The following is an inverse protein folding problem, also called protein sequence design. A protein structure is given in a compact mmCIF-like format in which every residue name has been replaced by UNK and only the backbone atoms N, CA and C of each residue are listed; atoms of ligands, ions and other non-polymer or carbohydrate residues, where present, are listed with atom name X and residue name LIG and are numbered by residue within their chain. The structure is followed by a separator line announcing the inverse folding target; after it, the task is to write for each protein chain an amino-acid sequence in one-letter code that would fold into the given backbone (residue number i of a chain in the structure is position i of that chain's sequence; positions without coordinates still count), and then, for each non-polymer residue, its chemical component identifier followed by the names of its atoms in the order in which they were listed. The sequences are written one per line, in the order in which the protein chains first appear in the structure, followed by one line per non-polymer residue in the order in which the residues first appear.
data_IF_709344181429
#
_entry.id   IF_709344181429
#
_cell.length_a   1.000
_cell.length_b   1.000
_cell.length_c   1.000
_cell.angle_alpha   90.00
_cell.angle_beta   90.00
_cell.angle_gamma   90.00
#
_symmetry.space_group_name_H-M   'P 1'
#
loop_
_entity.id
_entity.type
_entity.pdbx_description
1 polymer ?
#
# COMPACT_ATOMS: atom_id res chain seq x y z
N UNK A 1 -13.74 -13.61 -17.89
CA UNK A 1 -12.95 -12.48 -17.52
C UNK A 1 -13.12 -12.28 -15.93
N UNK A 2 -12.15 -12.39 -15.18
CA UNK A 2 -11.86 -11.97 -13.74
C UNK A 2 -12.49 -10.09 -14.14
N UNK A 3 -13.10 -10.33 -13.37
CA UNK A 3 -13.18 -8.64 -13.03
C UNK A 3 -12.44 -8.19 -11.93
N UNK A 4 -11.79 -7.44 -12.61
CA UNK A 4 -10.50 -7.16 -11.50
C UNK A 4 -11.37 -5.57 -10.78
N UNK A 5 -10.63 -4.93 -9.40
CA UNK A 5 -10.40 -4.19 -8.80
C UNK A 5 -9.35 -3.13 -8.74
N UNK A 6 -9.55 -1.71 -8.98
CA UNK A 6 -8.40 -1.02 -8.46
C UNK A 6 -8.82 0.38 -6.90
N UNK A 7 -7.67 0.41 -6.77
CA UNK A 7 -7.66 1.57 -5.39
C UNK A 7 -6.31 2.18 -5.55
N UNK A 8 -6.10 3.48 -5.02
CA UNK A 8 -4.99 3.94 -4.73
C UNK A 8 -4.76 3.96 -3.72
N UNK A 9 -3.09 4.42 -3.18
CA UNK A 9 -2.84 4.34 -1.92
C UNK A 9 -1.67 4.98 -2.14
N UNK A 10 -1.61 6.25 -0.70
CA UNK A 10 -1.01 7.59 -0.46
C UNK A 10 -0.58 7.54 0.90
N UNK A 11 0.73 7.40 1.61
CA UNK A 11 0.86 7.62 3.21
C UNK A 11 2.75 7.47 3.91
N UNK A 12 2.90 7.04 2.43
CA UNK A 12 4.76 6.91 2.75
C UNK A 12 5.22 7.06 1.32
N UNK A 13 6.57 6.76 0.76
CA UNK A 13 7.47 6.50 -0.05
C UNK A 13 6.78 5.53 -0.90
N UNK A 14 6.55 5.79 -2.51
CA UNK A 14 5.84 4.65 -3.19
C UNK A 14 6.90 3.44 -3.04
N UNK A 15 7.76 3.52 -3.01
CA UNK A 15 8.71 1.99 -2.96
C UNK A 15 8.38 1.15 -1.62
N UNK A 16 8.05 1.65 -0.28
CA UNK A 16 7.93 0.76 0.80
C UNK A 16 6.75 0.18 0.09
N UNK A 17 5.46 1.01 -0.17
CA UNK A 17 3.95 0.74 -0.32
C UNK A 17 4.00 -0.16 -1.99
N UNK A 18 4.48 0.13 -2.72
CA UNK A 18 4.97 -0.58 -3.64
C UNK A 18 4.96 -2.22 -2.96
N UNK A 19 6.20 -2.51 -2.40
CA UNK A 19 6.61 -3.74 -1.90
C UNK A 19 6.02 -4.66 -0.90
N UNK A 20 4.95 -3.41 -0.02
CA UNK A 20 3.73 -4.12 0.80
C UNK A 20 2.72 -4.67 -0.11
N UNK A 21 2.19 -3.92 -1.08
CA UNK A 21 1.10 -4.42 -1.95
C UNK A 21 1.53 -5.47 -2.89
N UNK A 22 2.85 -5.41 -3.59
CA UNK A 22 3.45 -6.64 -4.26
C UNK A 22 3.66 -7.98 -3.82
N UNK A 23 3.53 -8.05 -2.37
CA UNK A 23 3.35 -9.18 -1.89
C UNK A 23 2.37 -10.06 -1.13
N UNK A 24 1.17 -8.85 -1.71
CA UNK A 24 -0.18 -9.54 -1.33
C UNK A 24 -0.79 -10.59 -2.07
N UNK A 25 -1.18 -12.03 -1.90
CA UNK A 25 -1.72 -12.63 -2.83
C UNK A 25 -3.21 -12.49 -3.04
N UNK A 26 -3.63 -12.27 -4.52
CA UNK A 26 -5.01 -11.34 -4.97
C UNK A 26 -4.63 -10.17 -4.87
N UNK A 27 -3.29 -9.56 -5.10
CA UNK A 27 -2.96 -8.17 -5.52
C UNK A 27 -2.45 -8.81 -7.25
N UNK A 28 -2.73 -8.23 -8.61
CA UNK A 28 -2.73 -8.41 -9.60
C UNK A 28 -1.22 -7.48 -9.97
N UNK A 29 -1.50 -6.31 -9.85
CA UNK A 29 -0.27 -5.40 -9.91
C UNK A 29 -0.23 -4.08 -9.27
N UNK A 30 0.54 -3.93 -8.20
CA UNK A 30 1.00 -2.43 -7.89
C UNK A 30 2.20 -1.50 -8.34
N UNK A 31 1.73 -0.35 -8.61
CA UNK A 31 2.65 0.55 -10.03
C UNK A 31 2.75 1.52 -9.02
N UNK A 32 3.87 2.06 -8.92
CA UNK A 32 4.49 3.50 -8.25
C UNK A 32 4.01 3.92 -9.08
N UNK A 33 3.85 5.78 -8.59
CA UNK A 33 3.50 6.53 -9.63
C UNK A 33 3.19 7.81 -8.45
N UNK A 34 2.88 8.92 -9.41
CA UNK A 34 1.88 9.92 -8.85
C UNK A 34 0.24 10.52 -9.17
N UNK A 35 -0.65 10.21 -7.67
CA UNK A 35 -1.75 10.05 -7.42
C UNK A 35 -2.08 12.19 -7.90
N UNK A 36 -3.36 12.11 -8.50
CA UNK A 36 -3.92 13.51 -8.73
C UNK A 36 -5.58 13.55 -8.02
N UNK A 37 -6.18 14.13 -6.76
CA UNK A 37 -6.95 13.94 -6.52
C UNK A 37 -8.02 15.40 -5.85
N UNK A 38 -9.11 15.22 -5.78
CA UNK A 38 -10.01 16.34 -5.49
C UNK A 38 -9.79 17.30 -6.83
N UNK A 39 -9.28 18.51 -6.43
CA UNK A 39 -9.09 19.67 -7.39
C UNK A 39 -8.18 19.31 -8.78
N UNK A 40 -7.16 18.40 -8.41
CA UNK A 40 -6.55 17.54 -9.53
C UNK A 40 -5.42 18.59 -9.60
N UNK A 41 -4.84 19.61 -8.89
CA UNK A 41 -3.57 20.66 -8.87
C UNK A 41 -2.11 19.60 -8.10
N UNK A 42 -2.91 19.24 -6.76
CA UNK A 42 -1.86 18.39 -6.54
C UNK A 42 -1.42 16.86 -6.47
N UNK A 43 -0.20 16.16 -6.81
CA UNK A 43 0.28 15.10 -6.69
C UNK A 43 1.06 14.92 -5.98
N UNK A 44 0.57 13.55 -5.47
CA UNK A 44 0.87 13.25 -4.12
C UNK A 44 1.72 11.66 -4.75
N UNK A 45 3.02 11.36 -4.13
CA UNK A 45 3.52 9.49 -4.35
C UNK A 45 2.25 8.41 -3.73
N UNK A 46 2.26 8.04 -4.83
CA UNK A 46 1.27 7.00 -4.31
C UNK A 46 1.66 5.46 -5.15
N UNK A 47 0.48 4.49 -4.93
CA UNK A 47 0.68 3.32 -5.28
C UNK A 47 -0.41 3.10 -6.48
N UNK A 48 -0.87 2.95 -7.30
CA UNK A 48 -2.20 2.31 -7.93
C UNK A 48 -2.11 0.68 -7.42
N UNK A 49 -3.31 -0.13 -7.06
CA UNK A 49 -3.57 -1.27 -6.60
C UNK A 49 -4.25 -1.89 -8.13
N UNK A 50 -4.44 -3.16 -8.58
CA UNK A 50 -5.42 -4.04 -9.02
C UNK A 50 -4.72 -4.93 -8.41
N UNK A 51 -6.26 -5.57 -8.12
CA UNK A 51 -6.78 -7.01 -7.42
C UNK A 51 -7.54 -7.55 -7.56
N UNK A 52 -7.47 -8.93 -7.06
CA UNK A 52 -8.96 -9.52 -7.49
C UNK A 52 -9.86 -9.51 -6.04
N UNK A 53 -10.55 -9.40 -6.10
CA UNK A 53 -11.59 -8.86 -4.46
C UNK A 53 -12.53 -10.45 -4.44
N UNK A 54 -12.21 -11.62 -5.73
CA UNK A 54 -12.48 -13.10 -4.71
C UNK A 54 -11.26 -13.40 -4.18
N UNK A 55 -10.43 -13.13 -4.57
CA UNK A 55 -8.91 -13.55 -3.56
C UNK A 55 -8.60 -12.82 -2.46
N UNK A 56 -8.52 -11.56 -2.38
CA UNK A 56 -8.26 -11.07 -1.33
C UNK A 56 -9.29 -9.22 -1.31
N UNK A 57 -9.89 -9.64 0.36
CA UNK A 57 -10.93 -8.36 0.39
C UNK A 57 -10.07 -7.12 0.90
N UNK A 58 -11.39 -6.24 0.73
CA UNK A 58 -10.55 -4.63 0.83
C UNK A 58 -9.90 -4.18 2.18
N UNK A 59 -10.39 -5.14 3.10
CA UNK A 59 -10.02 -4.76 4.30
C UNK A 59 -8.78 -4.87 4.50
N UNK A 60 -8.08 -6.32 3.78
CA UNK A 60 -6.72 -6.68 4.08
C UNK A 60 -5.79 -5.84 2.95
N UNK A 61 -6.46 -5.05 1.95
CA UNK A 61 -5.28 -4.06 1.66
C UNK A 61 -5.63 -2.32 2.26
N UNK A 62 -6.20 -2.36 2.86
CA UNK A 62 -6.48 -0.86 4.04
C UNK A 62 -6.00 -1.12 5.25
N UNK A 63 -6.03 -2.54 6.00
CA UNK A 63 -5.21 -3.30 6.63
C UNK A 63 -3.50 -2.96 6.58
N UNK A 64 -3.11 -3.51 5.61
CA UNK A 64 -2.02 -3.58 5.27
C UNK A 64 -1.50 -1.97 4.83
N UNK A 65 -2.46 -1.38 4.56
CA UNK A 65 -1.61 0.46 4.13
C UNK A 65 -1.77 0.98 5.55
N UNK A 66 -2.91 0.95 6.18
CA UNK A 66 -2.65 1.71 7.86
C UNK A 66 -1.89 0.99 8.76
N UNK A 67 -1.22 -0.09 8.84
CA UNK A 67 -0.06 -1.18 9.23
C UNK A 67 1.28 -0.65 9.14
N UNK A 68 1.89 -0.20 8.09
CA UNK A 68 2.87 -0.27 7.35
C UNK A 68 3.09 1.55 7.29
N UNK A 69 2.60 2.46 7.53
CA UNK A 69 2.61 3.83 7.72
C UNK A 69 2.30 4.52 8.98
N UNK A 70 2.58 5.80 8.98
CA UNK A 70 2.62 6.38 10.41
C UNK A 70 0.49 6.91 10.11
N UNK A 71 -0.38 5.64 10.03
CA UNK A 71 -1.63 5.96 9.98
C UNK A 71 -2.33 7.19 10.43
N UNK A 72 -1.92 7.47 12.06
CA UNK A 72 -2.54 8.07 13.02
C UNK A 72 -1.89 9.49 13.23
N UNK A 73 -0.51 9.73 12.52
CA UNK A 73 -0.02 11.02 12.59
C UNK A 73 -0.59 12.06 11.78
N UNK A 74 -0.77 13.13 12.20
CA UNK A 74 -0.69 14.54 11.32
C UNK A 74 1.00 15.17 11.19
N UNK A 75 1.68 14.74 10.43
CA UNK A 75 3.31 15.34 10.42
C UNK A 75 3.27 15.93 8.89
N UNK A 76 4.22 17.19 9.04
CA UNK A 76 4.88 17.91 7.85
C UNK A 76 5.02 17.03 6.77
N UNK A 77 5.84 15.80 6.83
CA UNK A 77 5.59 15.10 5.11
C UNK A 77 3.78 14.81 4.63
N UNK A 78 3.19 15.08 4.97
CA UNK A 78 2.03 14.73 5.04
C UNK A 78 1.60 15.24 3.62
N UNK A 79 2.21 16.85 2.93
CA UNK A 79 2.15 17.35 1.86
C UNK A 79 2.66 16.83 0.95
N UNK A 80 3.43 15.40 1.28
CA UNK A 80 4.14 14.75 0.05
C UNK A 80 3.54 13.26 -0.23
N UNK A 81 3.12 12.68 1.57
CA UNK A 81 2.71 11.59 1.86
C UNK A 81 1.41 11.54 2.68
N UNK A 82 0.30 12.32 1.95
CA UNK A 82 -1.08 11.95 2.50
C UNK A 82 -1.58 11.12 2.75
N UNK A 83 -1.93 10.51 4.04
CA UNK A 83 -2.43 9.10 4.59
C UNK A 83 -4.33 9.33 3.56
N UNK A 84 -4.12 8.37 2.68
CA UNK A 84 -5.27 8.55 1.80
C UNK A 84 -5.22 6.96 0.87
N UNK A 85 -6.88 6.99 0.64
CA UNK A 85 -6.95 5.86 -0.07
C UNK A 85 -7.70 6.48 -1.27
N UNK A 86 -7.44 6.30 -2.59
CA UNK A 86 -8.69 6.56 -3.77
C UNK A 86 -9.38 5.39 -4.28
N UNK A 87 -10.44 6.12 -4.81
CA UNK A 87 -11.47 5.05 -4.81
C UNK A 87 -11.38 5.46 -6.77
N UNK A 88 -12.48 4.77 -7.09
CA UNK A 88 -12.60 4.99 -8.80
C UNK A 88 -13.91 5.25 -9.37
N UNK A 89 -14.16 4.46 -8.06
CA UNK A 89 -16.07 4.76 -7.90
C UNK A 89 -16.62 4.78 -7.08
N UNK A 90 -17.97 5.49 -6.75
CA UNK A 90 -18.73 5.68 -5.83
C UNK A 90 -19.25 5.18 -5.04
N UNK A 91 -19.17 3.90 -5.69
CA UNK A 91 -19.71 2.57 -4.81
C UNK A 91 -18.06 2.34 -3.80
N UNK A 92 -17.16 2.09 -4.34
CA UNK A 92 -15.95 1.72 -3.29
C UNK A 92 -15.44 2.57 -1.95
N UNK A 93 -15.96 3.96 -2.27
CA UNK A 93 -15.90 4.81 -1.05
C UNK A 93 -16.66 4.07 0.56
N UNK A 94 -18.07 3.71 0.38
CA UNK A 94 -18.75 3.17 1.94
C UNK A 94 -17.55 2.02 2.28
N UNK A 95 -17.38 1.02 1.38
CA UNK A 95 -16.36 -0.43 1.66
C UNK A 95 -14.96 0.20 2.34
N UNK A 96 -14.47 1.24 1.75
CA UNK A 96 -13.10 1.48 2.09
C UNK A 96 -13.41 2.43 3.75
N UNK A 97 -14.67 3.23 3.16
CA UNK A 97 -14.81 4.05 4.87
C UNK A 97 -14.99 2.54 6.36
N UNK A 98 -16.07 1.73 5.82
CA UNK A 98 -15.98 0.61 6.39
C UNK A 98 -14.55 -0.23 6.80
N UNK A 99 -13.95 -0.23 6.05
CA UNK A 99 -12.42 -1.24 6.07
C UNK A 99 -11.74 -0.76 7.29
N UNK A 100 -11.33 0.98 7.04
CA UNK A 100 -10.55 1.59 7.71
C UNK A 100 -11.22 1.64 9.34
N UNK A 101 -12.82 1.95 9.24
CA UNK A 101 -13.12 2.07 10.71
C UNK A 101 -12.98 0.50 11.59
N UNK A 102 -12.92 -0.62 10.23
CA UNK A 102 -12.93 -2.18 10.95
C UNK A 102 -11.45 -2.33 11.79
N UNK A 103 -10.26 -1.24 11.48
CA UNK A 103 -8.89 -1.24 11.91
C UNK A 103 -8.90 -0.48 12.92
N UNK A 104 -9.71 0.41 12.92
CA UNK A 104 -9.27 1.42 14.26
C UNK A 104 -9.12 0.84 15.90
N UNK A 105 -9.50 -0.02 16.10
CA UNK A 105 -9.48 -0.83 17.28
C UNK A 105 -8.19 -1.53 17.35
N UNK A 106 -7.14 -1.76 16.45
CA UNK A 106 -5.43 -1.68 16.23
C UNK A 106 -4.97 -0.86 16.99
N UNK A 107 -5.59 1.13 16.64
CA UNK A 107 -4.95 2.00 16.61
C UNK A 107 -5.48 2.67 18.54
N UNK A 108 -4.60 2.75 18.97
CA UNK A 108 -5.07 3.89 20.28
C UNK A 108 -5.32 5.50 19.53
N UNK A 109 -4.70 6.42 18.99
CA UNK A 109 -5.03 7.07 18.72
C UNK A 109 -6.02 7.19 17.20
N UNK A 110 -6.79 8.26 17.36
CA UNK A 110 -7.46 8.19 15.67
C UNK A 110 -6.93 8.31 14.54
N UNK A 111 -7.09 7.12 13.66
CA UNK A 111 -6.49 7.18 12.03
C UNK A 111 -7.18 8.50 11.42
N UNK A 112 -6.00 9.19 10.52
CA UNK A 112 -6.08 10.18 10.14
C UNK A 112 -6.54 10.13 8.46
N UNK A 113 -6.20 8.60 8.01
CA UNK A 113 -6.65 7.87 6.72
C UNK A 113 -7.64 8.98 6.11
N UNK A 114 -7.86 9.46 4.83
CA UNK A 114 -8.79 9.79 4.06
C UNK A 114 -8.88 8.95 3.06
N UNK A 115 -10.12 9.35 2.65
CA UNK A 115 -10.73 8.43 1.47
C UNK A 115 -11.15 9.13 0.19
N UNK A 116 -10.72 9.55 -0.83
CA UNK A 116 -10.71 10.43 -2.06
C UNK A 116 -11.07 10.07 -2.95
N UNK A 117 -11.53 10.66 -3.98
CA UNK A 117 -12.22 10.37 -5.24
C UNK A 117 -10.76 10.53 -6.11
N UNK A 118 -10.11 9.38 -6.95
CA UNK A 118 -8.69 9.20 -7.55
C UNK A 118 -9.48 10.51 -9.33
N UNK A 119 -8.77 11.48 -9.46
CA UNK A 119 -9.01 11.99 -10.30
C UNK A 119 -8.02 11.36 -11.75
N UNK A 120 -6.24 11.08 -11.60
CA UNK A 120 -5.52 10.73 -12.39
C UNK A 120 -4.05 9.97 -11.80
N UNK A 121 -4.11 8.87 -12.52
CA UNK A 121 -3.13 8.56 -11.86
C UNK A 121 -1.56 8.28 -12.74
N UNK A 122 -0.42 8.88 -12.74
CA UNK A 122 0.21 9.15 -13.42
C UNK A 122 1.75 7.79 -13.27
N UNK A 123 2.24 6.96 -13.98
CA UNK A 123 2.71 5.61 -13.35
C UNK A 123 4.19 6.28 -13.79
N UNK A 124 4.78 5.47 -13.05
CA UNK A 124 6.72 5.61 -13.23
C UNK A 124 7.19 4.99 -13.95
N UNK A 125 8.11 5.00 -15.20
CA UNK A 125 8.71 4.25 -15.68
C UNK A 125 8.86 3.24 -15.36
N UNK A 126 9.04 1.70 -16.31
CA UNK A 126 8.82 0.65 -16.29
C UNK A 126 9.95 -0.23 -15.40
N UNK A 127 11.23 0.25 -15.95
CA UNK A 127 12.24 -0.03 -15.53
C UNK A 127 12.63 0.61 -13.99
N UNK A 128 11.57 1.45 -13.38
CA UNK A 128 11.98 1.84 -12.13
C UNK A 128 10.74 0.84 -11.09
N UNK A 129 10.37 -0.07 -11.45
CA UNK A 129 9.26 -0.56 -10.95
C UNK A 129 9.54 -1.58 -10.11
N UNK A 130 9.24 -2.38 -9.10
CA UNK A 130 9.82 -3.57 -8.42
C UNK A 130 11.34 -3.33 -7.86
N UNK A 131 11.33 -2.13 -7.02
CA UNK A 131 12.50 -1.56 -6.11
C UNK A 131 12.81 -2.57 -5.23
N UNK A 132 11.97 -3.04 -4.61
CA UNK A 132 12.58 -3.91 -3.34
C UNK A 132 12.91 -5.29 -4.05
N UNK A 133 11.67 -6.00 -4.47
CA UNK A 133 12.08 -7.38 -4.97
C UNK A 133 13.55 -7.21 -6.43
N UNK A 134 13.74 -6.21 -7.00
CA UNK A 134 14.54 -6.53 -7.87
C UNK A 134 16.31 -6.52 -7.22
N UNK A 135 16.18 -5.99 -6.06
CA UNK A 135 17.29 -5.54 -5.20
C UNK A 135 17.51 -5.39 -3.83
N UNK A 136 16.79 -6.40 -2.67
CA UNK A 136 16.17 -6.19 -1.64
C UNK A 136 17.53 -6.00 -0.32
N UNK A 137 19.08 -6.57 -0.98
CA UNK A 137 20.01 -6.42 -0.38
C UNK A 137 20.69 -4.75 -0.28
N UNK A 138 19.66 -3.47 -0.86
CA UNK A 138 20.04 -2.54 -0.59
C UNK A 138 19.87 -1.47 0.77
N UNK A 139 20.60 -0.67 1.29
CA UNK A 139 20.74 -0.15 2.58
C UNK A 139 18.85 0.60 2.91
N UNK A 140 18.63 1.21 1.96
CA UNK A 140 17.35 1.76 1.80
C UNK A 140 16.31 0.75 2.20
N UNK A 141 16.22 -0.68 1.57
CA UNK A 141 15.23 -1.47 1.04
C UNK A 141 15.83 -1.96 3.25
N UNK A 142 16.80 -2.79 3.52
CA UNK A 142 16.87 -3.25 5.03
C UNK A 142 16.33 -2.25 5.65
N UNK A 143 16.72 -0.69 5.92
CA UNK A 143 16.04 0.21 6.60
C UNK A 143 14.75 1.07 6.72
N UNK A 144 14.15 0.65 5.72
CA UNK A 144 12.70 1.41 5.41
C UNK A 144 11.59 0.52 4.94
N UNK A 145 11.80 -0.33 4.05
CA UNK A 145 10.92 -1.73 3.83
C UNK A 145 10.80 -3.17 4.40
N UNK A 146 12.09 -3.46 4.74
CA UNK A 146 11.65 -4.56 5.90
C UNK A 146 11.20 -4.61 6.72
N UNK A 147 11.39 -3.98 7.79
CA UNK A 147 10.45 -3.41 9.32
C UNK A 147 8.93 -3.68 8.18
N UNK A 148 8.56 -2.81 7.37
CA UNK A 148 7.08 -2.74 6.72
C UNK A 148 6.61 -3.84 6.23
N UNK A 149 7.41 -5.23 5.43
CA UNK A 149 7.08 -6.55 4.83
C UNK A 149 6.82 -7.64 6.52
N UNK A 150 7.91 -7.45 7.54
CA UNK A 150 7.95 -7.87 8.87
C UNK A 150 6.54 -8.03 9.67
N UNK A 151 6.12 -6.53 9.64
CA UNK A 151 4.16 -6.06 9.90
C UNK A 151 3.15 -6.51 8.80
N UNK A 152 3.88 -6.43 7.56
CA UNK A 152 2.85 -7.49 6.89
C UNK A 152 2.98 -9.09 7.10
N UNK A 153 4.15 -9.64 7.19
CA UNK A 153 3.89 -10.91 7.31
C UNK A 153 3.43 -11.62 9.07
N UNK A 154 3.60 -10.72 9.70
CA UNK A 154 2.99 -10.77 11.27
C UNK A 154 1.45 -11.09 11.60
N UNK A 155 0.94 -9.80 10.66
CA UNK A 155 -0.90 -9.65 10.60
C UNK A 155 -0.95 -9.99 9.55
N UNK A 156 -0.67 -9.89 8.31
CA UNK A 156 -2.01 -10.24 7.50
C UNK A 156 -1.22 -11.40 6.26
N UNK A 157 0.12 -12.32 7.10
CA UNK A 157 0.72 -13.55 6.71
C UNK A 157 -0.29 -14.36 5.87
N UNK A 158 -1.10 -15.11 5.72
CA UNK A 158 -2.11 -15.47 5.14
C UNK A 158 -2.36 -14.93 4.21
N UNK A 159 -2.37 -14.20 3.59
CA UNK A 159 -2.72 -13.35 2.33
C UNK A 159 -1.31 -13.14 1.58
N UNK A 160 0.11 -13.56 2.22
CA UNK A 160 1.11 -13.24 1.39
C UNK A 160 1.41 -14.06 0.53
N UNK A 161 1.92 -13.90 -0.79
CA UNK A 161 2.46 -14.89 -1.64
C UNK A 161 3.68 -15.64 -1.23
N UNK A 162 3.63 -16.92 -1.66
CA UNK A 162 4.24 -17.68 -1.08
C UNK A 162 5.59 -17.69 -1.71
N UNK A 163 6.01 -17.02 -2.66
CA UNK A 163 7.25 -16.78 -3.88
C UNK A 163 7.67 -15.78 -2.80
N UNK A 164 7.03 -14.85 -2.37
CA UNK A 164 6.79 -13.17 -2.14
C UNK A 164 7.89 -13.67 -0.88
N UNK A 165 6.76 -14.49 0.11
CA UNK A 165 7.05 -14.90 1.67
C UNK A 165 8.83 -14.98 1.79
N UNK A 166 8.98 -16.71 0.49
CA UNK A 166 10.38 -16.72 1.30
C UNK A 166 11.32 -15.76 0.60
N UNK A 167 11.08 -14.62 -0.12
CA UNK A 167 12.38 -13.16 -0.08
C UNK A 167 12.12 -12.43 0.66
N UNK A 168 11.08 -12.38 1.37
CA UNK A 168 11.57 -11.77 2.83
C UNK A 168 11.76 -12.43 3.66
N UNK A 169 11.47 -13.40 3.96
CA UNK A 169 12.25 -14.40 4.91
C UNK A 169 13.83 -14.23 4.69
N UNK A 170 14.14 -14.60 3.56
CA UNK A 170 15.67 -14.50 2.93
C UNK A 170 16.06 -12.98 3.51
N UNK A 171 15.73 -12.53 3.14
CA UNK A 171 16.51 -10.98 3.10
C UNK A 171 16.82 -10.81 4.34
N UNK A 172 15.70 -11.31 5.89
CA UNK A 172 15.81 -10.60 6.82
C UNK A 172 17.08 -12.05 7.64
N UNK A 173 17.16 -13.11 7.18
CA UNK A 173 17.89 -13.87 7.32
C UNK A 173 19.91 -13.23 7.41
N UNK A 174 19.81 -12.19 6.36
CA UNK A 174 20.97 -11.86 6.06
C UNK A 174 21.39 -10.66 6.83
N UNK A 175 20.94 -10.23 7.81
CA UNK A 175 21.19 -8.71 8.61
C UNK A 175 21.54 -9.68 10.16
N UNK A 176 23.08 -8.86 10.00
CA UNK A 176 23.74 -9.67 10.99
C UNK A 176 22.88 -9.17 12.60
#
# INVERSE_FOLDING_TARGET
MMKTLQLGFSGSCYWCMEAVFQSLDGVISAEQGWMSAGNGKDRYEAVLVEYDPLTIPVHVLVGAHLHTHHATSNHPLRRRYPSAIYTYTESQRPVVLEAIARHQEDFAEPLVTGVEEAMSFVSCEDDKQGYYFNHPERPFCEGQIAPKLHILLSRFGNYVNADKRQIIEQASKGLP
#
